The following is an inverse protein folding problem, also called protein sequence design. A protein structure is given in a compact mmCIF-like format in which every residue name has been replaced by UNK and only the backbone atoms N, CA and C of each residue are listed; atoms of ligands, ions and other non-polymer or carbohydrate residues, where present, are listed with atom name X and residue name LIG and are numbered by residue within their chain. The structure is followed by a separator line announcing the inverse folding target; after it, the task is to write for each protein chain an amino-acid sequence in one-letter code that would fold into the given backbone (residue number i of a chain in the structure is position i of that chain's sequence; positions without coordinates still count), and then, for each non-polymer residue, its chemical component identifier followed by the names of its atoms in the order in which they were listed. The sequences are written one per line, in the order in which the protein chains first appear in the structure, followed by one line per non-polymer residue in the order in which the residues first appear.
data_IF_906472851722
#
_entry.id   IF_906472851722
#
_cell.length_a   1.000
_cell.length_b   1.000
_cell.length_c   1.000
_cell.angle_alpha   90.00
_cell.angle_beta   90.00
_cell.angle_gamma   90.00
#
_symmetry.space_group_name_H-M   'P 1'
#
loop_
_entity.id
_entity.type
_entity.pdbx_description
1 polymer ?
#
# COMPACT_ATOMS: atom_id res chain seq x y z
N UNK A 1 -17.56 -8.73 15.23
CA UNK A 1 -15.80 -9.52 15.34
C UNK A 1 -15.35 -7.95 14.96
N UNK A 2 -14.09 -7.28 15.79
CA UNK A 2 -13.59 -6.13 14.73
C UNK A 2 -12.52 -7.15 13.56
N UNK A 3 -12.60 -6.49 12.09
CA UNK A 3 -11.47 -6.97 11.81
C UNK A 3 -10.31 -6.60 11.97
N UNK A 4 -9.63 -7.75 11.52
CA UNK A 4 -7.94 -7.61 11.90
C UNK A 4 -7.20 -7.84 10.58
N UNK A 5 -6.74 -6.68 10.11
CA UNK A 5 -5.53 -6.03 9.21
C UNK A 5 -3.71 -6.40 9.83
N UNK A 6 -3.03 -7.02 8.94
CA UNK A 6 -1.64 -7.06 9.26
C UNK A 6 -1.07 -6.26 7.65
N UNK A 7 -0.45 -5.47 8.19
CA UNK A 7 0.63 -4.43 7.45
C UNK A 7 1.74 -4.86 7.33
N UNK A 8 2.25 -4.75 6.45
CA UNK A 8 3.72 -5.78 6.17
C UNK A 8 4.61 -4.69 5.93
N UNK A 9 5.61 -4.02 6.59
CA UNK A 9 6.73 -2.89 6.55
C UNK A 9 5.66 -1.56 7.69
N UNK A 10 6.18 -1.40 8.70
CA UNK A 10 6.22 -0.19 9.40
C UNK A 10 6.41 1.10 9.35
N UNK A 11 6.92 1.18 8.25
CA UNK A 11 7.47 2.22 7.08
C UNK A 11 6.87 3.42 7.21
N UNK A 12 7.33 4.62 6.73
CA UNK A 12 6.55 6.13 6.61
C UNK A 12 5.09 5.86 5.78
N UNK A 13 4.96 5.23 4.83
CA UNK A 13 4.11 4.56 3.62
C UNK A 13 2.82 3.28 4.78
N UNK A 14 3.32 2.36 5.17
CA UNK A 14 2.80 1.40 6.25
C UNK A 14 1.92 2.09 7.11
N UNK A 15 2.83 3.18 7.83
CA UNK A 15 1.71 3.88 9.09
C UNK A 15 1.04 5.04 8.73
N UNK A 16 1.75 5.46 7.50
CA UNK A 16 1.07 7.14 7.16
C UNK A 16 0.18 7.33 6.06
N UNK A 17 -0.16 5.71 5.24
CA UNK A 17 -1.04 5.53 4.30
C UNK A 17 -1.80 4.31 5.04
N UNK A 18 -1.76 3.02 4.47
CA UNK A 18 -2.09 1.83 4.41
C UNK A 18 -2.81 1.46 5.39
N UNK A 19 -1.85 1.54 7.07
CA UNK A 19 -2.17 1.22 8.10
C UNK A 19 -3.23 2.22 8.75
N UNK A 20 -3.02 3.59 8.37
CA UNK A 20 -4.13 4.65 8.55
C UNK A 20 -5.38 4.47 8.27
N UNK A 21 -5.70 4.21 7.27
CA UNK A 21 -6.95 3.93 6.49
C UNK A 21 -7.63 2.95 7.14
N UNK A 22 -6.98 1.65 7.13
CA UNK A 22 -7.33 0.68 7.72
C UNK A 22 -7.67 0.82 9.33
N UNK A 23 -7.07 1.47 10.45
CA UNK A 23 -7.52 2.10 11.28
C UNK A 23 -8.89 3.48 11.60
N UNK A 24 -8.53 4.21 10.85
CA UNK A 24 -9.83 4.78 10.37
C UNK A 24 -11.01 4.27 10.07
N UNK A 25 -11.00 3.26 9.65
CA UNK A 25 -12.07 2.53 9.17
C UNK A 25 -12.53 1.56 10.37
N UNK A 26 -11.76 1.56 11.25
CA UNK A 26 -12.63 0.50 12.27
C UNK A 26 -11.24 -0.87 13.06
N UNK A 27 -10.60 -0.90 11.59
CA UNK A 27 -9.56 -2.39 11.70
C UNK A 27 -8.63 -2.13 13.05
N UNK A 28 -8.70 -3.66 13.68
CA UNK A 28 -7.20 -3.72 14.20
C UNK A 28 -6.10 -3.92 13.12
N UNK A 29 -4.87 -3.01 13.55
CA UNK A 29 -3.96 -3.29 12.99
C UNK A 29 -2.58 -3.73 13.19
N UNK A 30 -2.22 -5.11 13.14
CA UNK A 30 -1.14 -5.53 13.49
C UNK A 30 0.05 -4.90 12.37
N UNK A 31 1.31 -4.08 12.89
CA UNK A 31 2.34 -3.90 11.49
C UNK A 31 3.14 -4.81 11.93
N UNK A 32 3.96 -5.79 11.19
CA UNK A 32 4.90 -6.51 10.91
C UNK A 32 5.96 -5.71 10.37
N UNK A 33 6.92 -5.61 10.75
CA UNK A 33 8.53 -5.39 10.48
C UNK A 33 9.83 -6.29 11.19
N UNK A 34 11.27 -5.90 10.64
CA UNK A 34 12.26 -6.38 11.31
C UNK A 34 12.76 -5.27 12.02
N UNK A 35 12.08 -4.03 12.28
CA UNK A 35 13.07 -3.02 12.95
C UNK A 35 12.46 -3.27 14.47
N UNK A 36 13.34 -3.39 15.33
CA UNK A 36 12.49 -3.94 16.96
C UNK A 36 11.71 -2.90 17.26
N UNK A 37 12.57 -1.17 17.45
CA UNK A 37 12.33 -0.24 17.90
C UNK A 37 11.63 -0.14 17.54
N UNK A 38 10.66 0.31 15.99
CA UNK A 38 9.25 0.75 15.88
C UNK A 38 8.37 -0.59 16.46
N UNK A 39 8.58 -1.89 16.70
CA UNK A 39 7.32 -3.00 17.05
C UNK A 39 7.21 -2.53 18.65
N UNK A 40 8.76 -2.17 19.03
CA UNK A 40 8.36 -2.02 20.80
C UNK A 40 7.54 -1.07 21.17
N UNK A 41 7.78 0.17 20.20
CA UNK A 41 6.76 1.26 20.26
C UNK A 41 5.37 1.63 20.31
N UNK A 42 5.17 0.46 19.07
CA UNK A 42 3.58 0.34 19.02
C UNK A 42 3.18 -0.72 19.65
N UNK A 43 3.93 -1.76 19.84
CA UNK A 43 3.06 -2.69 21.50
C UNK A 43 3.35 -1.83 22.86
N UNK A 44 3.85 -0.88 22.93
CA UNK A 44 3.99 0.27 24.08
C UNK A 44 2.74 0.90 24.41
N UNK A 45 2.86 1.62 23.03
CA UNK A 45 1.52 3.13 22.65
C UNK A 45 0.46 2.95 22.06
N UNK A 46 0.41 1.76 21.36
CA UNK A 46 -0.98 1.32 20.59
C UNK A 46 -1.89 2.39 19.58
N UNK A 47 -0.56 3.61 19.32
CA UNK A 47 -1.28 4.77 18.78
C UNK A 47 0.03 5.12 18.08
N UNK A 48 -0.37 6.53 17.19
CA UNK A 48 0.36 7.43 17.06
C UNK A 48 -0.78 8.56 16.17
N UNK A 49 0.89 9.31 15.70
CA UNK A 49 0.16 10.37 14.94
C UNK A 49 0.80 10.53 13.66
N UNK A 50 -0.28 10.88 12.63
CA UNK A 50 0.13 10.86 11.36
C UNK A 50 -0.81 12.44 11.00
N UNK A 51 0.70 13.44 10.30
CA UNK A 51 0.79 14.80 10.48
C UNK A 51 0.15 14.70 8.49
N UNK A 52 -0.81 15.77 8.57
CA UNK A 52 -0.97 16.01 7.27
C UNK A 52 -0.10 17.32 6.79
N UNK A 53 0.93 17.63 5.81
CA UNK A 53 1.61 18.56 5.30
C UNK A 53 0.78 19.08 4.11
N UNK A 54 0.07 19.85 4.43
CA UNK A 54 -0.64 20.55 3.40
C UNK A 54 -0.63 21.85 3.43
N UNK A 55 -1.30 22.75 2.41
CA UNK A 55 -1.29 24.14 2.78
C UNK A 55 -3.03 23.89 3.53
N UNK A 56 -3.36 23.30 3.81
CA UNK A 56 -4.45 23.08 5.03
C UNK A 56 -3.99 21.75 6.11
N UNK A 57 -3.10 22.15 7.12
CA UNK A 57 -2.25 21.01 7.58
C UNK A 57 -3.71 20.58 8.93
N UNK A 58 -2.86 19.41 9.29
CA UNK A 58 -4.05 19.14 10.05
C UNK A 58 -3.38 17.37 10.93
N UNK A 59 -3.78 16.53 11.53
CA UNK A 59 -2.88 15.11 12.67
C UNK A 59 -4.09 14.68 12.66
N UNK A 60 -4.11 13.38 12.36
CA UNK A 60 -5.02 12.40 12.47
C UNK A 60 -4.41 11.23 13.21
N UNK A 61 -5.31 11.06 14.89
CA UNK A 61 -4.87 10.09 15.79
C UNK A 61 -5.08 8.68 15.44
N UNK A 62 -3.88 7.53 14.97
CA UNK A 62 -3.88 6.28 14.87
C UNK A 62 -4.37 5.88 16.48
N UNK A 63 -4.87 4.93 16.51
CA UNK A 63 -5.67 3.54 17.28
C UNK A 63 -5.92 2.65 16.70
N UNK A 64 -5.90 1.89 17.66
CA UNK A 64 -6.09 -0.51 18.23
C UNK A 64 -5.07 -0.73 16.47
N UNK A 65 -3.77 -0.32 17.12
CA UNK A 65 -2.56 -0.67 16.36
C UNK A 65 -1.64 -1.69 17.66
N UNK A 66 -0.99 -2.37 17.09
CA UNK A 66 -0.16 -3.22 17.65
C UNK A 66 1.56 -3.71 16.30
N UNK A 67 2.22 -4.29 16.94
CA UNK A 67 3.61 -4.85 16.31
C UNK A 67 3.77 -5.72 16.64
N UNK A 68 4.29 -6.93 15.45
CA UNK A 68 4.64 -8.48 15.89
C UNK A 68 6.11 -8.31 14.92
N UNK A 69 7.29 -9.24 15.21
CA UNK A 69 8.33 -9.40 14.27
C UNK A 69 8.23 -10.18 13.22
N UNK A 70 8.18 -9.24 12.18
CA UNK A 70 7.56 -10.55 10.83
C UNK A 70 8.04 -11.57 10.32
N UNK A 71 9.52 -11.74 11.04
CA UNK A 71 10.30 -13.13 11.04
C UNK A 71 9.91 -14.47 12.12
N UNK A 72 9.12 -13.84 13.22
CA UNK A 72 8.70 -14.56 14.60
C UNK A 72 7.56 -15.57 13.92
N UNK A 73 7.40 -16.75 15.11
CA UNK A 73 6.70 -17.40 15.32
C UNK A 73 5.01 -17.05 15.16
N UNK A 74 5.40 -15.50 15.68
CA UNK A 74 3.92 -15.20 16.27
C UNK A 74 3.53 -14.38 14.72
N UNK A 75 3.97 -14.06 13.68
CA UNK A 75 3.62 -13.40 13.18
C UNK A 75 2.45 -14.61 11.88
N UNK A 76 3.37 -16.04 12.06
CA UNK A 76 2.56 -17.04 11.25
C UNK A 76 1.21 -16.93 12.06
N UNK A 77 1.18 -16.82 13.20
CA UNK A 77 -0.02 -17.15 13.73
C UNK A 77 -0.82 -15.71 13.61
N UNK A 78 -1.10 -14.93 13.56
CA UNK A 78 -1.48 -13.25 13.13
C UNK A 78 -1.99 -13.57 11.80
N UNK A 79 -0.79 -14.14 10.60
CA UNK A 79 -1.75 -14.49 9.44
C UNK A 79 -2.51 -15.29 9.16
N UNK A 80 -3.00 -16.88 10.18
CA UNK A 80 -3.45 -18.37 10.17
C UNK A 80 -5.18 -17.11 11.12
N UNK A 81 -5.13 -15.98 11.64
CA UNK A 81 -6.65 -15.60 12.47
C UNK A 81 -6.95 -14.10 11.35
N UNK A 82 -6.07 -13.05 10.87
CA UNK A 82 -6.45 -11.98 10.38
C UNK A 82 -7.76 -12.09 9.04
N UNK A 83 -8.02 -10.89 8.79
CA UNK A 83 -8.98 -10.76 7.44
C UNK A 83 -8.13 -10.44 5.93
N UNK A 84 -6.78 -9.72 6.58
CA UNK A 84 -6.67 -8.77 5.38
C UNK A 84 -4.93 -8.75 5.55
N UNK A 85 -4.14 -8.93 4.40
CA UNK A 85 -2.73 -8.73 4.58
C UNK A 85 -2.32 -7.50 3.63
N UNK A 86 -1.55 -6.35 3.84
CA UNK A 86 -1.12 -5.56 2.96
C UNK A 86 0.19 -5.15 3.28
N UNK A 87 1.08 -4.61 1.67
CA UNK A 87 2.62 -4.76 2.54
C UNK A 87 3.16 -3.14 1.55
N UNK A 88 3.82 -3.07 2.21
CA UNK A 88 5.00 -1.27 1.81
C UNK A 88 6.17 -1.47 1.86
N UNK A 89 6.90 -2.40 1.33
CA UNK A 89 8.22 -3.19 2.28
C UNK A 89 9.03 -2.83 0.91
N UNK A 90 8.66 -2.75 -0.43
CA UNK A 90 9.05 -2.34 -1.73
C UNK A 90 9.19 -4.10 -2.22
N UNK A 91 9.02 -3.74 -3.55
CA UNK A 91 9.14 -4.79 -4.47
C UNK A 91 10.20 -6.14 -4.22
N UNK A 92 11.33 -5.88 -3.93
CA UNK A 92 12.43 -6.61 -3.73
C UNK A 92 12.34 -7.45 -2.65
N UNK A 93 11.34 -6.85 -1.15
CA UNK A 93 11.66 -7.78 -0.15
C UNK A 93 10.21 -8.68 -0.45
N UNK A 94 9.49 -8.60 -1.52
CA UNK A 94 8.09 -9.98 -1.80
C UNK A 94 9.03 -11.05 -1.18
N UNK A 95 9.91 -11.28 -2.17
CA UNK A 95 10.24 -12.81 -2.11
C UNK A 95 10.92 -13.56 -0.48
N UNK A 96 11.06 -12.41 0.06
CA UNK A 96 11.62 -12.70 1.66
C UNK A 96 10.50 -13.10 2.28
N UNK A 97 9.19 -12.47 2.19
CA UNK A 97 8.44 -12.62 3.05
C UNK A 97 7.22 -13.22 2.95
N UNK A 98 7.37 -13.57 1.49
CA UNK A 98 6.54 -14.53 0.71
C UNK A 98 6.53 -16.36 1.79
N UNK A 99 7.60 -16.58 2.38
CA UNK A 99 7.88 -17.59 3.11
C UNK A 99 6.99 -17.47 4.34
N UNK A 100 7.20 -16.54 5.10
CA UNK A 100 6.75 -16.15 6.43
C UNK A 100 4.88 -16.15 5.91
N UNK A 101 4.42 -15.46 4.87
CA UNK A 101 3.13 -15.94 4.52
C UNK A 101 2.66 -17.08 4.37
N UNK A 102 3.64 -18.00 3.54
CA UNK A 102 3.08 -19.61 3.20
C UNK A 102 2.75 -19.87 4.61
N UNK A 103 4.06 -20.26 5.70
CA UNK A 103 3.70 -20.43 6.86
C UNK A 103 2.57 -20.31 7.91
N UNK A 104 2.05 -18.82 7.45
CA UNK A 104 0.91 -18.52 8.25
C UNK A 104 -0.28 -19.07 7.23
N UNK A 105 -0.23 -19.38 5.82
CA UNK A 105 -1.64 -20.01 5.11
C UNK A 105 -1.50 -21.57 5.53
N UNK A 106 -0.14 -21.84 5.63
CA UNK A 106 -0.45 -23.48 6.43
C UNK A 106 -1.19 -23.70 7.55
N UNK A 107 -0.50 -22.81 8.59
CA UNK A 107 -1.35 -22.90 9.81
C UNK A 107 -2.50 -22.33 9.65
N UNK A 108 -3.09 -21.25 9.06
CA UNK A 108 -4.39 -20.96 8.93
C UNK A 108 -5.24 -22.64 8.17
N UNK A 109 -5.10 -23.43 7.35
CA UNK A 109 -5.54 -24.18 7.11
C UNK A 109 -5.66 -25.30 7.78
N UNK A 110 -4.67 -25.59 8.55
CA UNK A 110 -4.50 -26.23 9.78
C UNK A 110 -5.16 -26.37 10.66
N UNK A 111 -5.36 -25.27 11.15
CA UNK A 111 -6.59 -24.55 12.09
C UNK A 111 -8.13 -24.92 11.80
N UNK A 112 -8.21 -24.78 10.00
CA UNK A 112 -9.78 -24.93 9.67
C UNK A 112 -10.12 -23.82 9.14
N UNK A 113 -9.27 -22.88 9.55
CA UNK A 113 -10.07 -21.61 8.99
C UNK A 113 -10.43 -21.11 8.00
N UNK A 114 -11.70 -21.27 7.06
CA UNK A 114 -11.87 -21.10 5.81
C UNK A 114 -12.35 -20.02 5.17
N UNK A 115 -12.58 -18.93 6.17
CA UNK A 115 -13.13 -17.63 6.09
C UNK A 115 -12.18 -16.88 5.30
N UNK A 116 -12.92 -16.04 4.68
CA UNK A 116 -11.69 -15.53 3.28
C UNK A 116 -11.16 -14.48 4.31
N UNK A 117 -9.89 -14.43 3.20
CA UNK A 117 -8.73 -13.76 3.89
C UNK A 117 -7.96 -13.26 2.32
N UNK A 118 -7.83 -11.43 2.56
CA UNK A 118 -7.10 -10.88 0.67
C UNK A 118 -5.91 -10.40 0.97
N UNK A 119 -5.16 -10.54 0.38
CA UNK A 119 -3.64 -10.21 0.16
C UNK A 119 -3.68 -9.28 -1.05
N UNK A 120 -3.13 -7.59 -0.40
CA UNK A 120 -3.10 -6.83 -1.45
C UNK A 120 -1.36 -6.01 -1.02
N UNK A 121 -0.84 -6.13 -2.21
CA UNK A 121 0.46 -5.28 -1.87
C UNK A 121 0.43 -3.76 -2.50
N UNK A 122 0.83 -3.07 -1.59
CA UNK A 122 0.61 -1.42 -1.47
C UNK A 122 1.74 -0.96 -2.24
N UNK A 123 2.67 -1.31 -3.56
CA UNK A 123 4.12 -1.24 -3.40
C UNK A 123 3.97 -0.35 -5.00
N UNK A 124 4.81 0.58 -5.02
CA UNK A 124 4.97 1.20 -6.30
C UNK A 124 5.31 0.53 -7.32
N UNK A 125 4.53 -0.29 -8.24
CA UNK A 125 4.83 -1.61 -9.47
C UNK A 125 3.85 -2.24 -9.85
N UNK A 126 3.84 -2.65 -10.82
CA UNK A 126 2.97 -3.09 -11.41
C UNK A 126 2.59 -4.56 -11.28
N UNK A 127 1.44 -5.57 -10.79
CA UNK A 127 1.18 -6.59 -10.33
C UNK A 127 1.88 -6.97 -9.00
N UNK A 128 2.19 -6.73 -8.18
CA UNK A 128 3.02 -6.64 -7.17
C UNK A 128 2.27 -7.81 -6.60
N UNK A 129 1.19 -7.90 -6.09
CA UNK A 129 0.69 -8.82 -5.61
C UNK A 129 0.32 -9.97 -6.46
N UNK A 130 0.07 -10.06 -7.66
CA UNK A 130 0.43 -11.34 -8.43
C UNK A 130 1.59 -12.37 -7.67
N UNK A 131 2.76 -11.18 -8.28
CA UNK A 131 4.50 -11.54 -7.91
C UNK A 131 4.51 -12.39 -6.71
N UNK A 132 3.86 -11.82 -5.62
CA UNK A 132 3.89 -12.21 -4.29
C UNK A 132 3.29 -13.46 -4.19
N UNK A 133 2.17 -13.64 -4.76
CA UNK A 133 1.50 -15.26 -4.86
C UNK A 133 2.25 -15.94 -5.73
N UNK A 134 2.83 -16.07 -6.24
CA UNK A 134 3.52 -16.77 -6.65
C UNK A 134 4.93 -17.15 -5.85
N UNK A 135 5.56 -16.45 -5.63
CA UNK A 135 6.46 -16.48 -4.57
C UNK A 135 6.04 -16.98 -3.18
N UNK A 136 4.69 -17.06 -3.23
CA UNK A 136 4.37 -17.77 -1.95
C UNK A 136 3.83 -19.42 -2.03
N UNK A 137 3.00 -19.47 -3.35
CA UNK A 137 3.09 -20.75 -4.14
C UNK A 137 4.27 -21.54 -4.76
N UNK A 138 5.41 -21.31 -4.10
CA UNK A 138 6.76 -22.11 -4.28
C UNK A 138 7.20 -22.86 -2.79
N UNK A 139 6.34 -21.65 -1.43
CA UNK A 139 6.49 -22.70 -0.22
C UNK A 139 5.09 -23.39 -0.19
N UNK A 140 4.27 -23.62 -0.59
CA UNK A 140 3.17 -24.77 -0.39
C UNK A 140 3.16 -26.07 -1.31
N UNK A 141 2.39 -27.05 -0.79
CA UNK A 141 1.98 -28.34 -0.94
C UNK A 141 1.07 -28.23 -2.28
N UNK A 142 0.95 -29.15 -2.60
CA UNK A 142 -0.62 -29.27 -3.34
C UNK A 142 -1.68 -28.93 -2.49
N UNK A 143 -2.15 -29.43 -1.58
CA UNK A 143 -3.18 -28.75 -0.84
C UNK A 143 -3.30 -27.93 -0.40
N UNK A 144 -2.27 -26.98 0.23
CA UNK A 144 -2.23 -25.96 0.80
C UNK A 144 -2.76 -24.49 -0.46
N UNK A 145 -1.84 -24.95 -1.55
CA UNK A 145 -2.18 -24.13 -2.62
C UNK A 145 -3.83 -24.02 -3.39
N UNK A 146 -4.50 -25.12 -3.03
CA UNK A 146 -6.05 -25.66 -3.42
C UNK A 146 -6.74 -24.44 -2.45
N UNK A 147 -5.92 -24.50 -0.48
CA UNK A 147 -6.78 -24.20 0.23
C UNK A 147 -6.40 -22.56 -0.48
N UNK A 148 -5.34 -22.13 -0.48
CA UNK A 148 -5.11 -20.61 -1.31
C UNK A 148 -6.32 -20.30 -2.42
N UNK A 149 -6.31 -21.05 -3.26
CA UNK A 149 -6.74 -20.92 -4.57
C UNK A 149 -8.35 -20.39 -4.09
N UNK A 150 -9.38 -21.35 -3.21
CA UNK A 150 -10.43 -21.05 -2.46
C UNK A 150 -10.56 -19.88 -1.47
N UNK A 151 -10.08 -19.86 -0.84
CA UNK A 151 -10.26 -19.23 0.23
C UNK A 151 -9.53 -17.75 0.52
N UNK A 152 -8.62 -17.65 0.11
CA UNK A 152 -7.57 -16.27 0.16
C UNK A 152 -7.60 -15.71 -1.54
N UNK A 153 -7.62 -14.19 -1.76
CA UNK A 153 -7.30 -13.41 -2.40
C UNK A 153 -6.44 -12.87 -2.65
N UNK A 154 -5.68 -12.44 -4.29
CA UNK A 154 -4.33 -11.77 -4.37
C UNK A 154 -4.83 -11.04 -5.40
N UNK A 155 -5.28 -9.85 -4.65
CA UNK A 155 -5.90 -8.58 -5.22
C UNK A 155 -4.50 -7.19 -5.75
N UNK A 156 -4.24 -7.67 -6.90
CA UNK A 156 -3.55 -6.07 -7.43
C UNK A 156 -3.52 -4.94 -7.03
N UNK A 157 -3.27 -3.59 -7.02
CA UNK A 157 -3.57 -2.26 -6.70
C UNK A 157 -2.76 -1.69 -7.57
N UNK A 158 -3.29 -0.27 -7.42
CA UNK A 158 -2.77 0.81 -7.66
C UNK A 158 -3.15 1.85 -6.28
N UNK A 159 -1.75 2.16 -6.02
CA UNK A 159 -1.56 3.04 -4.89
C UNK A 159 -1.08 4.62 -5.12
N UNK A 160 -1.73 5.55 -4.88
CA UNK A 160 -0.94 7.17 -5.19
C UNK A 160 -1.29 7.79 -3.67
N UNK A 161 -0.16 8.42 -2.93
CA UNK A 161 0.06 9.11 -1.61
C UNK A 161 1.17 10.16 -1.34
N UNK A 162 1.48 10.81 -1.30
CA UNK A 162 2.77 11.45 -1.11
C UNK A 162 3.52 11.36 0.29
N UNK A 163 4.22 10.97 0.64
CA UNK A 163 4.28 10.34 2.48
C UNK A 163 5.83 11.01 2.52
N UNK A 164 5.83 12.19 2.64
CA UNK A 164 7.75 12.77 3.30
C UNK A 164 8.15 11.95 4.13
N UNK A 165 9.06 12.35 4.56
CA UNK A 165 9.99 12.01 5.83
C UNK A 165 10.37 12.17 6.66
N UNK A 166 9.56 13.82 7.35
CA UNK A 166 10.65 14.90 8.17
C UNK A 166 10.72 13.99 9.83
N UNK A 167 11.45 14.18 10.30
CA UNK A 167 11.84 14.06 11.57
C UNK A 167 10.67 14.53 12.76
N UNK A 168 10.26 13.67 13.47
CA UNK A 168 9.76 13.25 14.48
C UNK A 168 10.39 13.20 15.79
N UNK A 169 9.91 13.85 17.30
CA UNK A 169 10.20 13.10 18.47
C UNK A 169 9.71 11.71 18.66
N UNK A 170 8.31 11.61 18.29
CA UNK A 170 8.15 10.26 18.19
C UNK A 170 8.14 9.20 16.95
N UNK A 171 9.29 8.73 17.24
CA UNK A 171 9.26 7.38 15.87
C UNK A 171 8.75 7.03 15.15
N UNK A 172 7.22 6.72 15.41
CA UNK A 172 6.05 6.48 14.65
C UNK A 172 5.26 7.14 14.34
N UNK A 173 5.35 8.44 14.55
CA UNK A 173 4.70 9.50 14.09
C UNK A 173 4.92 9.32 12.24
N UNK A 174 3.95 9.92 11.01
CA UNK A 174 4.25 10.06 10.39
C UNK A 174 3.56 10.91 9.72
N UNK A 175 4.65 11.51 7.95
CA UNK A 175 3.68 12.72 7.66
C UNK A 175 2.61 11.88 6.22
N UNK A 176 2.00 12.56 5.59
CA UNK A 176 1.52 12.47 4.51
C UNK A 176 0.95 13.86 3.70
N UNK A 177 0.69 14.02 2.91
CA UNK A 177 -0.07 14.90 1.94
C UNK A 177 -2.04 14.51 2.18
N UNK A 178 -3.18 15.57 2.08
CA UNK A 178 -4.44 15.15 2.16
C UNK A 178 -4.82 14.24 1.24
N UNK A 179 -4.36 14.04 0.25
CA UNK A 179 -4.79 12.97 -1.22
C UNK A 179 -4.52 11.84 -0.90
N UNK A 180 -4.85 11.15 -1.18
CA UNK A 180 -4.89 9.54 -1.28
C UNK A 180 -6.07 8.63 -2.06
N UNK A 181 -5.09 8.01 -2.82
CA UNK A 181 -6.00 6.86 -3.87
C UNK A 181 -5.26 5.34 -3.49
N UNK A 182 -6.63 3.94 -3.23
CA UNK A 182 -6.30 2.85 -3.54
C UNK A 182 -7.26 2.03 -4.21
N UNK A 183 -6.71 2.07 -5.23
CA UNK A 183 -7.90 1.19 -6.14
C UNK A 183 -7.17 -0.25 -6.00
N UNK A 184 -8.27 -0.83 -5.67
CA UNK A 184 -8.07 -2.72 -5.83
C UNK A 184 -8.76 -2.91 -6.68
N UNK A 185 -8.35 -4.55 -7.35
CA UNK A 185 -8.72 -5.54 -8.40
C UNK A 185 -9.97 -6.00 -7.28
N UNK A 186 -11.05 -5.65 -8.17
CA UNK A 186 -12.26 -6.31 -7.78
C UNK A 186 -12.85 -7.70 -7.99
N UNK A 187 -11.94 -8.17 -8.98
CA UNK A 187 -11.93 -9.70 -9.29
C UNK A 187 -11.45 -10.83 -9.17
N UNK A 188 -10.22 -10.71 -7.82
CA UNK A 188 -9.72 -11.07 -7.15
C UNK A 188 -10.14 -11.22 -5.74
N UNK A 189 -10.93 -10.16 -5.49
CA UNK A 189 -11.37 -10.18 -3.73
C UNK A 189 -11.92 -11.45 -3.41
N UNK A 190 -11.66 -11.54 -2.47
CA UNK A 190 -12.39 -13.16 -1.80
C UNK A 190 -13.64 -12.21 -0.80
N UNK A 191 -14.87 -12.77 -1.06
CA UNK A 191 -16.26 -12.03 0.22
C UNK A 191 -16.45 -10.94 0.26
N UNK A 192 -16.78 -10.04 1.43
CA UNK A 192 -17.47 -9.28 0.83
C UNK A 192 -16.55 -8.20 1.19
N UNK A 193 -16.11 -6.99 0.29
CA UNK A 193 -15.85 -5.65 0.06
C UNK A 193 -15.76 -4.61 1.20
N UNK A 194 -14.94 -4.64 2.06
CA UNK A 194 -15.16 -3.42 2.99
C UNK A 194 -15.12 -2.27 2.22
N UNK A 195 -15.79 -1.04 2.86
CA UNK A 195 -15.41 0.10 3.29
C UNK A 195 -15.05 1.21 4.21
N UNK A 196 -13.63 0.99 3.06
CA UNK A 196 -12.24 1.80 3.83
C UNK A 196 -12.10 3.05 3.14
N UNK A 197 -12.33 4.31 3.86
CA UNK A 197 -11.88 5.49 3.18
C UNK A 197 -10.38 5.55 1.89
N UNK A 198 -10.86 6.01 1.27
CA UNK A 198 -10.21 5.99 0.11
C UNK A 198 -9.34 4.81 -0.71
N UNK A 199 -10.02 4.10 -0.20
CA UNK A 199 -10.54 2.38 -0.88
C UNK A 199 -11.15 2.18 -1.93
N UNK A 200 -11.07 1.85 -3.32
CA UNK A 200 -11.87 1.90 -4.38
C UNK A 200 -11.81 0.10 -5.33
N UNK A 201 -12.79 -0.30 -5.28
CA UNK A 201 -12.42 -1.31 -5.88
C UNK A 201 -12.47 -1.49 -7.61
N UNK A 202 -12.38 -1.31 -8.29
CA UNK A 202 -11.68 -1.23 -9.58
C UNK A 202 -12.01 -2.90 -10.58
N UNK A 203 -13.04 -2.74 -11.70
CA UNK A 203 -13.55 -3.58 -12.53
C UNK A 203 -12.17 -3.61 -13.35
N UNK A 204 -11.59 -2.57 -13.99
CA UNK A 204 -10.25 -2.30 -14.83
C UNK A 204 -9.13 -1.72 -13.93
N UNK A 205 -8.43 -2.66 -13.56
CA UNK A 205 -7.58 -2.09 -12.73
C UNK A 205 -6.09 -1.64 -13.27
N UNK A 206 -6.18 -1.98 -14.97
CA UNK A 206 -5.30 -1.50 -15.60
C UNK A 206 -5.30 -0.03 -16.04
N UNK A 207 -6.40 0.89 -16.54
CA UNK A 207 -6.72 1.56 -16.26
C UNK A 207 -6.18 3.04 -15.49
N UNK A 208 -6.44 2.50 -13.85
CA UNK A 208 -5.87 3.25 -13.14
C UNK A 208 -4.26 3.35 -13.04
N UNK A 209 -3.72 2.04 -13.32
CA UNK A 209 -2.30 2.20 -13.05
C UNK A 209 -1.53 2.74 -14.07
N UNK A 210 -2.28 2.74 -15.23
CA UNK A 210 -1.82 3.69 -16.85
C UNK A 210 -2.15 4.83 -16.27
N UNK A 211 -3.07 5.65 -15.93
CA UNK A 211 -3.73 7.01 -15.15
C UNK A 211 -2.18 7.26 -14.71
N UNK A 212 -1.84 6.80 -13.58
CA UNK A 212 -1.12 7.23 -12.59
C UNK A 212 0.55 7.40 -13.26
N UNK A 213 0.74 5.69 -14.09
CA UNK A 213 2.20 6.32 -14.71
C UNK A 213 2.43 7.09 -15.65
N UNK A 214 1.47 7.59 -16.59
CA UNK A 214 1.34 8.69 -17.61
C UNK A 214 0.75 10.03 -17.32
N UNK A 215 0.52 10.24 -16.03
CA UNK A 215 0.06 11.25 -15.59
C UNK A 215 1.06 11.67 -14.16
N UNK A 216 0.81 11.13 -13.23
CA UNK A 216 1.90 11.88 -12.42
C UNK A 216 3.58 11.22 -12.27
N UNK A 217 3.55 10.01 -12.45
CA UNK A 217 4.58 9.47 -12.62
C UNK A 217 5.91 9.98 -13.90
N UNK A 218 4.97 10.14 -14.87
CA UNK A 218 5.56 11.05 -16.43
C UNK A 218 5.75 11.94 -15.71
N UNK A 219 4.87 13.15 -14.90
CA UNK A 219 5.06 14.74 -15.45
C UNK A 219 6.24 14.56 -14.47
N UNK A 220 6.77 13.74 -12.97
CA UNK A 220 7.40 14.20 -12.55
C UNK A 220 8.52 13.28 -12.98
N UNK A 221 8.92 12.17 -13.76
CA UNK A 221 10.51 11.92 -14.69
C UNK A 221 10.82 13.46 -15.37
N UNK A 222 9.67 14.16 -16.53
CA UNK A 222 9.96 15.11 -17.42
C UNK A 222 10.61 16.15 -16.32
N UNK A 223 10.07 16.26 -15.14
CA UNK A 223 9.99 17.71 -14.36
C UNK A 223 11.47 17.64 -13.58
N UNK A 224 11.84 16.03 -13.45
CA UNK A 224 13.00 15.74 -12.65
C UNK A 224 14.58 15.79 -13.68
N UNK A 225 14.36 15.50 -15.17
CA UNK A 225 14.78 15.53 -15.70
C UNK A 225 15.41 17.35 -16.33
N UNK A 226 14.29 18.03 -16.64
CA UNK A 226 14.59 19.38 -17.27
C UNK A 226 15.17 19.82 -16.18
N UNK A 227 14.65 19.69 -14.92
CA UNK A 227 14.78 20.51 -13.77
C UNK A 227 16.61 20.49 -13.57
N UNK A 228 17.00 19.12 -13.63
CA UNK A 228 18.61 18.49 -13.32
C UNK A 228 19.25 19.15 -14.40
N UNK A 229 18.74 19.11 -15.75
CA UNK A 229 19.53 19.58 -17.12
C UNK A 229 19.61 21.04 -16.39
N UNK A 230 18.68 21.96 -15.77
CA UNK A 230 18.75 23.43 -15.54
C UNK A 230 19.35 24.11 -14.05
N UNK A 231 20.14 22.86 -13.68
CA UNK A 231 20.81 22.60 -12.11
C UNK A 231 19.75 22.89 -10.71
N UNK A 232 18.50 22.90 -11.30
CA UNK A 232 17.97 22.56 -9.57
C UNK A 232 17.79 21.36 -9.19
N UNK A 233 17.72 21.55 -7.79
CA UNK A 233 18.01 20.37 -6.92
C UNK A 233 16.70 19.16 -6.35
N UNK A 234 15.39 20.33 -6.26
CA UNK A 234 13.81 19.82 -6.16
C UNK A 234 12.80 19.70 -7.44
N UNK A 235 12.19 18.77 -7.25
CA UNK A 235 11.13 19.06 -8.29
C UNK A 235 10.23 20.55 -8.06
N UNK A 236 9.87 20.46 -6.86
CA UNK A 236 9.59 22.14 -6.16
C UNK A 236 10.15 23.09 -7.30
N UNK A 237 11.28 23.64 -6.97
CA UNK A 237 12.22 24.28 -7.61
C UNK A 237 12.17 23.88 -9.06
N UNK A 238 11.98 22.66 -9.53
CA UNK A 238 12.10 22.45 -10.96
C UNK A 238 10.77 23.07 -11.76
N UNK A 239 9.89 22.83 -11.34
CA UNK A 239 7.85 23.05 -11.58
C UNK A 239 7.80 24.74 -11.67
N UNK A 240 8.58 25.14 -10.37
CA UNK A 240 8.72 26.42 -10.72
C UNK A 240 9.18 27.28 -11.54
N UNK A 241 9.99 26.76 -12.72
CA UNK A 241 10.62 27.51 -13.74
C UNK A 241 9.12 27.57 -14.94
N UNK A 242 8.71 28.33 -15.33
CA UNK A 242 7.61 28.06 -16.36
C UNK A 242 7.66 27.40 -17.45
N UNK A 243 9.07 27.31 -18.11
CA UNK A 243 9.20 26.92 -19.38
C UNK A 243 9.08 25.08 -19.21
N UNK A 244 9.33 24.90 -17.49
CA UNK A 244 9.78 23.52 -17.73
C UNK A 244 8.38 23.18 -17.09
N UNK A 245 7.85 24.12 -16.33
CA UNK A 245 5.80 23.77 -15.87
C UNK A 245 4.82 23.63 -17.54
N UNK A 246 5.57 24.40 -18.61
CA UNK A 246 4.71 24.46 -19.70
C UNK A 246 4.92 22.98 -20.23
N UNK A 247 6.05 22.54 -20.29
CA UNK A 247 5.98 21.40 -20.80
C UNK A 247 5.69 19.67 -20.17
N UNK A 248 5.86 20.16 -19.05
CA UNK A 248 5.30 19.20 -18.03
C UNK A 248 3.42 18.64 -18.11
N UNK A 249 2.80 20.55 -17.94
CA UNK A 249 1.05 20.49 -18.98
C UNK A 249 1.46 19.86 -19.70
N UNK A 250 2.03 20.46 -20.69
CA UNK A 250 1.77 19.83 -22.27
C UNK A 250 1.52 18.22 -22.10
N UNK A 251 2.68 17.81 -21.79
CA UNK A 251 2.68 15.90 -21.91
C UNK A 251 2.00 15.51 -20.98
N UNK A 252 1.59 16.45 -19.47
CA UNK A 252 0.31 15.32 -18.81
C UNK A 252 -0.97 15.59 -19.64
N UNK A 253 -1.57 16.97 -20.61
CA UNK A 253 -2.24 16.57 -20.75
C UNK A 253 -2.60 16.00 -22.44
N UNK A 254 -1.59 15.72 -23.40
CA UNK A 254 -1.84 14.98 -24.44
C UNK A 254 -1.52 13.30 -23.72
N UNK A 255 -1.48 13.08 -22.43
CA UNK A 255 -1.31 11.80 -22.23
C UNK A 255 -2.92 11.48 -21.51
N UNK A 256 -3.12 12.54 -20.93
CA UNK A 256 -5.01 12.54 -20.20
C UNK A 256 -5.78 12.30 -21.20
N UNK A 257 -5.28 13.03 -22.56
CA UNK A 257 -6.89 13.16 -23.67
C UNK A 257 -6.51 11.75 -24.33
N UNK A 258 -6.00 10.84 -24.57
CA UNK A 258 -5.43 9.33 -24.69
C UNK A 258 -5.57 8.52 -23.21
N UNK A 259 -5.50 8.55 -22.35
CA UNK A 259 -6.44 7.84 -21.38
C UNK A 259 -7.70 7.59 -21.04
N UNK A 260 -8.07 9.04 -21.78
CA UNK A 260 -9.40 9.51 -21.50
C UNK A 260 -10.49 8.92 -23.17
N UNK A 261 -9.59 8.77 -23.99
CA UNK A 261 -10.10 8.17 -25.47
C UNK A 261 -10.11 6.77 -25.37
N UNK A 262 -9.09 6.16 -24.70
CA UNK A 262 -9.07 4.67 -24.68
C UNK A 262 -9.91 4.18 -23.20
N UNK A 263 -9.82 4.66 -22.17
CA UNK A 263 -11.05 3.83 -20.97
C UNK A 263 -12.08 5.08 -20.44
N UNK A 264 -12.13 5.82 -21.30
CA UNK A 264 -13.73 6.50 -20.79
C UNK A 264 -13.22 6.83 -19.47
N UNK A 265 -12.24 7.75 -19.32
CA UNK A 265 -12.43 8.54 -18.01
C UNK A 265 -13.14 9.58 -18.20
N UNK A 266 -13.52 10.43 -16.97
CA UNK A 266 -14.50 11.75 -16.87
C UNK A 266 -13.19 12.88 -17.02
N UNK A 267 -13.23 13.84 -17.72
CA UNK A 267 -12.08 14.50 -18.32
C UNK A 267 -11.92 15.56 -17.38
N UNK A 268 -13.17 16.03 -15.98
CA UNK A 268 -12.57 16.77 -15.08
C UNK A 268 -12.30 15.90 -13.80
#
# INVERSE_FOLDING_TARGET
TMKQAIQIGAGNIGRGFIGALLSQAGWHVTFADVVEPIIEALNRDHGYTVHILDKDPGEIAITGVDGVISTSPDFAKKVAECDLITTAVGPNVLPIIAKSIAVGIQARKAAGNTAPMNVVCCENGLRTTTRLKNEVVKHLGQEETAFLEEHIGFADCAVDRICPKPSFENILDAAVERYCEWDVEAAAWKGEKPDIPGLTFADNLMAYLERKLFTLNSGHAICAYLGYLKGYATIKDSIADPAIGEIVHAAISESGEGLIKEFGFDPE
#
